data_IF_956615252571
#
_entry.id   IF_956615252571
#
_cell.length_a   1.000
_cell.length_b   1.000
_cell.length_c   1.000
_cell.angle_alpha   90.00
_cell.angle_beta   90.00
_cell.angle_gamma   90.00
#
_symmetry.space_group_name_H-M   'P 1'
#
loop_
_entity.id
_entity.type
_entity.pdbx_description
1 polymer ?
#
# COMPACT_ATOMS: atom_id res chain seq x y z
N UNK A 1 30.25 14.23 -53.40
CA UNK A 1 30.28 13.93 -52.14
C UNK A 1 29.45 14.72 -51.16
N UNK A 2 29.38 15.93 -51.21
CA UNK A 2 28.41 17.01 -50.18
C UNK A 2 27.06 16.65 -49.89
N UNK A 3 26.59 16.32 -50.97
CA UNK A 3 24.86 15.50 -50.96
C UNK A 3 24.97 14.71 -50.03
N UNK A 4 26.03 13.61 -49.62
CA UNK A 4 26.07 12.40 -49.14
C UNK A 4 26.69 12.89 -47.79
N UNK A 5 26.64 13.44 -46.99
CA UNK A 5 27.79 14.10 -45.50
C UNK A 5 26.16 14.93 -45.18
N UNK A 6 26.10 15.82 -46.12
CA UNK A 6 24.32 16.30 -45.46
C UNK A 6 23.55 15.42 -45.49
N UNK A 7 22.96 13.43 -46.04
CA UNK A 7 22.08 13.00 -45.40
C UNK A 7 22.59 12.60 -44.41
N UNK A 8 23.54 12.35 -44.21
CA UNK A 8 24.19 11.39 -42.79
C UNK A 8 24.20 12.75 -42.01
N UNK A 9 24.53 13.38 -41.99
CA UNK A 9 24.12 15.02 -40.63
C UNK A 9 22.62 15.22 -40.60
N UNK A 10 21.52 14.64 -41.55
CA UNK A 10 20.22 14.75 -41.13
C UNK A 10 19.50 13.26 -40.44
N UNK A 11 20.62 12.43 -40.92
CA UNK A 11 19.97 11.35 -40.31
C UNK A 11 20.21 11.06 -38.67
N UNK A 12 21.69 11.78 -38.76
CA UNK A 12 22.19 11.81 -36.82
C UNK A 12 21.60 12.73 -36.28
N UNK A 13 20.84 14.13 -36.74
CA UNK A 13 20.06 14.76 -36.14
C UNK A 13 18.64 14.35 -35.94
N UNK A 14 18.31 13.76 -36.81
CA UNK A 14 16.57 12.81 -36.51
C UNK A 14 16.80 12.22 -35.71
N UNK A 15 18.00 11.03 -35.57
CA UNK A 15 17.96 10.01 -34.62
C UNK A 15 18.31 10.70 -33.20
N UNK A 16 18.84 11.21 -32.49
CA UNK A 16 19.07 12.43 -31.71
C UNK A 16 17.27 13.21 -30.94
N UNK A 17 16.79 13.61 -31.80
CA UNK A 17 16.13 14.25 -31.92
C UNK A 17 14.64 13.27 -31.09
N UNK A 18 14.69 12.11 -31.71
CA UNK A 18 13.93 11.09 -31.43
C UNK A 18 14.00 10.40 -30.17
N UNK A 19 15.22 10.46 -29.79
CA UNK A 19 16.09 10.05 -28.62
C UNK A 19 15.49 11.24 -27.48
N UNK A 20 16.01 12.01 -27.95
CA UNK A 20 14.85 13.39 -26.78
C UNK A 20 13.59 13.24 -26.96
N UNK A 21 13.04 13.08 -27.57
CA UNK A 21 11.32 12.99 -27.54
C UNK A 21 10.90 11.87 -26.93
N UNK A 22 11.48 10.50 -27.12
CA UNK A 22 11.21 9.50 -26.26
C UNK A 22 11.42 9.58 -24.61
N UNK A 23 12.69 10.00 -24.56
CA UNK A 23 13.40 10.18 -23.12
C UNK A 23 12.32 11.29 -22.26
N UNK A 24 11.65 12.43 -22.87
CA UNK A 24 11.00 13.74 -22.91
C UNK A 24 9.45 13.15 -22.23
N UNK A 25 8.64 12.57 -23.32
CA UNK A 25 7.25 11.60 -23.13
C UNK A 25 7.44 10.82 -21.80
N UNK A 26 8.45 9.88 -21.79
CA UNK A 26 8.81 9.11 -20.67
C UNK A 26 8.44 9.66 -19.09
N UNK A 27 9.40 10.99 -19.15
CA UNK A 27 8.86 11.93 -17.72
C UNK A 27 7.39 12.05 -17.42
N UNK A 28 6.98 12.61 -18.56
CA UNK A 28 5.18 12.67 -18.42
C UNK A 28 4.04 11.32 -17.88
N UNK A 29 4.12 10.40 -17.55
CA UNK A 29 4.08 8.81 -17.39
C UNK A 29 4.37 8.41 -16.21
N UNK A 30 4.88 9.31 -14.70
CA UNK A 30 4.66 9.80 -13.92
C UNK A 30 3.44 9.16 -13.04
N UNK A 31 3.80 7.75 -12.72
CA UNK A 31 2.48 6.90 -11.99
C UNK A 31 2.30 7.61 -10.52
N UNK A 32 1.74 8.17 -10.27
CA UNK A 32 1.08 8.46 -8.61
C UNK A 32 1.55 6.64 -7.81
N UNK A 33 2.59 6.88 -7.32
CA UNK A 33 3.08 5.95 -6.39
C UNK A 33 2.09 6.09 -5.42
N UNK A 34 0.47 5.58 -5.00
CA UNK A 34 0.31 5.32 -3.71
C UNK A 34 0.87 5.00 -2.37
N UNK A 35 1.64 5.29 -1.26
CA UNK A 35 2.09 4.74 -0.10
C UNK A 35 1.13 4.09 0.20
N UNK A 36 0.76 2.83 0.28
CA UNK A 36 -0.15 2.25 1.38
C UNK A 36 0.04 2.29 2.67
N UNK A 37 1.53 2.29 3.22
CA UNK A 37 1.45 2.47 4.35
C UNK A 37 1.52 1.12 5.85
N UNK A 38 1.59 0.51 4.70
CA UNK A 38 1.62 -1.27 5.96
C UNK A 38 2.72 -0.87 6.92
N UNK A 39 3.64 -0.53 6.38
CA UNK A 39 4.78 -0.47 7.58
C UNK A 39 4.18 0.37 9.01
N UNK A 40 3.82 1.71 8.64
CA UNK A 40 3.86 2.77 9.29
C UNK A 40 2.39 2.31 9.89
N UNK A 41 1.83 1.47 9.20
CA UNK A 41 0.76 1.43 10.08
C UNK A 41 0.86 0.35 11.35
N UNK A 42 1.65 -0.60 11.14
CA UNK A 42 2.23 -1.78 11.33
C UNK A 42 3.24 -1.29 12.90
N UNK A 43 3.65 -0.46 12.89
CA UNK A 43 4.33 0.56 13.71
C UNK A 43 3.59 1.09 14.92
N UNK A 44 2.68 1.81 14.39
CA UNK A 44 1.79 2.12 14.84
C UNK A 44 0.91 1.63 16.49
N UNK A 45 0.06 0.70 15.48
CA UNK A 45 -0.44 -0.15 16.31
C UNK A 45 0.31 -1.52 16.68
N UNK A 46 1.55 -2.15 16.50
CA UNK A 46 2.25 -3.30 16.72
C UNK A 46 1.66 -4.14 16.06
N UNK A 47 0.94 -4.28 14.70
CA UNK A 47 0.54 -5.63 14.29
C UNK A 47 1.53 -5.53 12.83
N UNK A 48 2.17 -6.90 12.47
CA UNK A 48 2.39 -7.33 11.44
C UNK A 48 1.82 -7.07 10.21
N UNK A 49 3.03 -5.83 9.22
CA UNK A 49 2.38 -5.57 8.08
C UNK A 49 2.14 -6.45 7.02
N UNK A 50 2.70 -7.75 7.00
CA UNK A 50 1.98 -8.91 6.52
C UNK A 50 0.97 -9.38 6.34
N UNK A 51 0.20 -9.17 7.49
CA UNK A 51 -1.04 -9.22 8.18
C UNK A 51 -1.97 -8.26 7.56
N UNK A 52 -1.77 -7.00 7.60
CA UNK A 52 -2.59 -5.77 6.67
C UNK A 52 -2.40 -5.68 5.60
N UNK A 53 -1.49 -6.22 4.86
CA UNK A 53 -1.32 -6.69 3.34
C UNK A 53 -2.11 -8.06 2.93
N UNK A 54 -2.50 -8.96 3.53
CA UNK A 54 -3.00 -10.07 3.11
C UNK A 54 -4.48 -9.82 3.80
N UNK A 55 -5.15 -8.68 4.71
CA UNK A 55 -5.99 -8.18 4.51
C UNK A 55 -6.78 -7.64 3.56
N UNK A 56 -5.86 -6.40 3.25
CA UNK A 56 -6.31 -5.28 2.26
C UNK A 56 -6.36 -5.79 0.69
N UNK A 57 -5.48 -6.72 0.52
CA UNK A 57 -5.52 -7.90 -0.91
C UNK A 57 -6.93 -8.82 -0.80
N UNK A 58 -7.56 -9.42 0.52
CA UNK A 58 -8.94 -9.75 0.47
C UNK A 58 -10.15 -9.21 0.66
N UNK A 59 -9.46 -7.75 0.89
CA UNK A 59 -10.63 -6.60 1.33
C UNK A 59 -11.21 -6.30 -0.28
N UNK A 60 -10.20 -5.34 -0.61
CA UNK A 60 -9.98 -4.92 -2.09
C UNK A 60 -9.22 -5.22 -3.26
N UNK A 61 -8.81 -6.78 -2.95
CA UNK A 61 -7.26 -6.99 -3.85
C UNK A 61 -6.57 -5.84 -3.96
N UNK A 62 -5.92 -4.95 -3.22
CA UNK A 62 -4.77 -3.97 -3.15
C UNK A 62 -5.22 -2.67 -3.86
N UNK A 63 -6.92 -2.51 -4.39
CA UNK A 63 -6.94 -1.76 -5.43
C UNK A 63 -8.31 0.04 -3.84
N UNK A 64 -6.78 0.64 -4.13
CA UNK A 64 -7.14 1.76 -2.93
C UNK A 64 -8.58 2.73 -2.94
N UNK A 65 -8.81 2.66 -4.40
CA UNK A 65 -9.90 3.62 -4.69
C UNK A 65 -11.27 2.40 -4.91
N UNK A 66 -11.09 1.41 -4.24
CA UNK A 66 -12.40 0.29 -4.15
C UNK A 66 -13.76 0.88 -3.04
N UNK A 67 -14.71 0.65 -3.44
CA UNK A 67 -15.93 0.91 -2.90
C UNK A 67 -17.07 0.03 -3.06
N UNK A 68 -17.15 -0.69 -1.60
CA UNK A 68 -18.03 -2.16 -1.52
C UNK A 68 -19.59 -1.77 -1.63
N UNK A 69 -20.94 -1.66 -1.90
CA UNK A 69 -21.95 -1.21 -1.66
C UNK A 69 -22.68 -3.18 -0.86
N UNK A 70 -23.22 -2.15 -0.01
CA UNK A 70 -24.32 -3.57 1.07
C UNK A 70 -25.42 -3.63 0.96
N UNK A 71 -26.18 -4.34 0.63
CA UNK A 71 -27.25 -4.58 0.65
C UNK A 71 -28.33 -3.94 1.66
N UNK A 72 -27.87 -3.61 3.22
CA UNK A 72 -28.42 -3.17 4.24
C UNK A 72 -28.24 -1.56 4.17
N UNK A 73 -27.32 -0.80 2.25
CA UNK A 73 -27.34 0.69 2.25
C UNK A 73 -26.15 0.99 2.98
N UNK A 74 -25.14 0.01 3.87
CA UNK A 74 -23.86 0.84 4.53
C UNK A 74 -22.80 0.84 3.29
N UNK A 75 -22.11 1.14 2.92
CA UNK A 75 -20.56 1.25 2.18
C UNK A 75 -19.39 1.40 2.36
N UNK A 76 -18.33 0.31 2.10
CA UNK A 76 -17.22 -0.11 2.76
C UNK A 76 -16.43 0.85 1.39
N UNK A 77 -14.85 1.63 2.27
CA UNK A 77 -14.20 2.69 1.60
C UNK A 77 -12.66 2.30 1.21
N UNK A 78 -12.16 2.41 0.04
CA UNK A 78 -10.89 1.80 -0.21
C UNK A 78 -10.16 0.97 -0.06
N UNK A 79 -8.99 0.99 0.05
CA UNK A 79 -8.05 -0.31 0.29
C UNK A 79 -7.96 -1.55 1.25
N UNK A 80 -8.78 -1.09 2.48
CA UNK A 80 -8.71 -1.90 3.85
C UNK A 80 -10.55 -2.04 4.01
N UNK A 81 -11.93 -1.62 3.02
CA UNK A 81 -12.84 -1.81 2.60
C UNK A 81 -13.36 -1.38 4.00
N UNK A 82 -13.06 -0.17 4.96
CA UNK A 82 -13.63 0.57 6.02
C UNK A 82 -15.22 0.83 5.74
N UNK A 83 -16.45 0.19 6.36
CA UNK A 83 -17.63 0.43 6.68
C UNK A 83 -18.29 1.85 6.91
N UNK A 84 -19.20 2.34 6.78
CA UNK A 84 -19.93 3.50 7.02
C UNK A 84 -20.31 3.11 8.73
N UNK A 85 -20.24 2.12 9.07
CA UNK A 85 -20.74 2.39 10.63
C UNK A 85 -19.64 3.31 11.50
N UNK A 86 -18.41 2.65 11.28
CA UNK A 86 -17.14 3.67 11.84
C UNK A 86 -17.25 5.30 11.51
N UNK A 87 -18.31 5.91 10.79
CA UNK A 87 -18.36 7.64 10.80
C UNK A 87 -18.44 7.84 11.70
N UNK A 88 -19.58 7.46 12.53
CA UNK A 88 -19.85 8.23 13.79
C UNK A 88 -18.69 8.24 14.98
N UNK A 89 -17.95 7.21 14.73
CA UNK A 89 -16.75 6.99 16.00
C UNK A 89 -15.86 7.64 15.12
N UNK A 90 -15.42 7.93 14.17
CA UNK A 90 -14.37 8.64 13.71
C UNK A 90 -14.48 9.83 13.47
N UNK A 91 -16.14 10.83 13.21
CA UNK A 91 -16.17 12.06 13.25
C UNK A 91 -16.05 12.27 11.57
N UNK A 92 -16.61 13.28 10.93
CA UNK A 92 -16.67 13.82 9.70
C UNK A 92 -15.12 14.18 9.33
N UNK A 93 -14.27 15.06 9.69
CA UNK A 93 -13.31 15.73 9.80
C UNK A 93 -12.37 14.16 9.44
N UNK A 94 -12.22 13.00 10.09
CA UNK A 94 -11.16 11.84 9.73
C UNK A 94 -11.67 11.09 8.50
N UNK A 95 -13.28 10.92 8.37
CA UNK A 95 -14.25 10.29 7.67
C UNK A 95 -13.84 10.43 5.94
N UNK A 96 -13.81 11.85 5.77
CA UNK A 96 -13.20 12.53 4.97
C UNK A 96 -12.11 11.80 4.06
N UNK A 97 -10.82 11.38 4.74
CA UNK A 97 -9.73 11.27 4.51
C UNK A 97 -9.38 9.78 3.79
N UNK A 98 -10.70 8.75 4.05
CA UNK A 98 -10.82 7.46 4.40
C UNK A 98 -10.60 6.86 2.08
N UNK A 99 -10.42 8.17 1.24
CA UNK A 99 -10.10 7.90 0.07
C UNK A 99 -8.38 7.99 -0.24
N UNK A 100 -7.46 8.72 0.73
CA UNK A 100 -6.17 8.04 0.80
C UNK A 100 -5.97 6.81 0.66
N UNK A 101 -5.04 6.15 0.32
CA UNK A 101 -4.59 4.74 0.65
C UNK A 101 -4.18 4.55 1.82
N UNK A 102 -2.65 5.34 2.27
CA UNK A 102 -2.31 5.47 3.36
C UNK A 102 -2.88 5.61 4.68
N UNK A 103 -3.98 6.62 4.89
CA UNK A 103 -5.23 7.11 5.76
C UNK A 103 -5.95 5.68 6.05
N UNK A 104 -6.54 5.28 4.62
CA UNK A 104 -7.42 4.09 4.93
C UNK A 104 -6.52 2.49 5.96
N UNK A 105 -5.73 2.41 5.07
CA UNK A 105 -4.32 1.62 5.96
C UNK A 105 -4.29 2.01 7.43
N UNK A 106 -3.96 2.79 7.59
CA UNK A 106 -4.09 3.47 9.56
C UNK A 106 -5.40 2.94 9.88
N UNK A 107 -6.22 3.47 9.16
CA UNK A 107 -7.70 3.06 10.16
C UNK A 107 -8.07 1.67 9.86
N UNK A 108 -7.99 0.90 9.26
CA UNK A 108 -7.91 -0.40 9.14
C UNK A 108 -7.13 -1.18 10.06
N UNK A 109 -6.21 -0.73 10.48
CA UNK A 109 -5.27 -1.32 11.36
C UNK A 109 -5.50 -1.07 12.68
N UNK A 110 -5.86 -0.14 12.83
CA UNK A 110 -6.48 0.77 14.25
C UNK A 110 -7.70 -0.25 14.32
N UNK A 111 -8.58 -0.42 13.38
CA UNK A 111 -10.00 -1.45 13.68
C UNK A 111 -9.56 -2.73 14.07
N UNK A 112 -8.39 -3.06 13.68
CA UNK A 112 -8.03 -4.80 13.60
C UNK A 112 -6.99 -4.39 15.08
N UNK A 113 -6.58 -3.56 15.15
CA UNK A 113 -5.90 -3.30 16.79
C UNK A 113 -7.34 -3.45 18.31
N UNK A 114 -8.49 -3.07 17.63
CA UNK A 114 -9.29 -2.94 18.70
C UNK A 114 -10.06 -4.26 19.00
N UNK A 115 -9.65 -5.22 17.60
CA UNK A 115 -10.32 -6.52 17.83
C UNK A 115 -9.25 -7.28 18.40
N UNK A 116 -7.77 -7.31 18.28
CA UNK A 116 -6.91 -8.14 19.04
C UNK A 116 -6.84 -6.95 20.34
N UNK A 117 -7.02 -6.05 20.65
CA UNK A 117 -7.27 -6.03 21.99
C UNK A 117 -8.54 -6.93 23.05
N UNK A 118 -9.75 -7.35 21.96
CA UNK A 118 -10.45 -8.09 22.76
C UNK A 118 -10.43 -9.72 22.77
N UNK A 119 -9.23 -9.94 21.40
CA UNK A 119 -9.65 -12.00 21.56
C UNK A 119 -8.11 -12.04 22.05
N UNK A 120 -7.41 -11.02 21.53
CA UNK A 120 -5.98 -11.16 21.54
C UNK A 120 -5.13 -11.55 20.47
N UNK A 121 -3.68 -11.51 20.30
CA UNK A 121 -3.15 -11.41 19.12
C UNK A 121 -3.50 -13.16 17.94
N UNK A 122 -4.31 -13.35 17.53
CA UNK A 122 -4.42 -14.60 16.90
C UNK A 122 -5.52 -14.56 15.65
N UNK A 123 -5.97 -15.37 15.51
CA UNK A 123 -6.57 -15.68 13.98
C UNK A 123 -8.16 -15.13 14.27
N UNK A 124 -8.99 -15.12 15.37
CA UNK A 124 -9.89 -14.54 15.80
C UNK A 124 -10.37 -13.46 16.19
N UNK A 125 -8.81 -12.50 16.22
CA UNK A 125 -9.21 -11.21 16.28
C UNK A 125 -8.82 -10.42 14.29
N UNK A 126 -8.20 -11.12 13.69
CA UNK A 126 -8.22 -11.17 12.34
C UNK A 126 -9.92 -11.60 11.56
N UNK A 127 -10.36 -12.25 12.19
CA UNK A 127 -11.93 -12.73 11.67
C UNK A 127 -12.88 -11.38 12.29
N UNK A 128 -12.59 -11.18 13.40
CA UNK A 128 -13.57 -10.19 14.21
C UNK A 128 -13.40 -8.77 13.49
N UNK A 129 -12.34 -8.50 12.64
CA UNK A 129 -12.10 -7.36 11.42
C UNK A 129 -13.59 -7.41 10.51
N UNK A 130 -13.43 -8.74 9.92
CA UNK A 130 -14.99 -8.66 9.26
C UNK A 130 -16.15 -8.48 9.97
N UNK A 131 -16.34 -9.56 10.64
CA UNK A 131 -17.50 -9.96 11.37
C UNK A 131 -17.13 -10.37 12.64
N UNK A 132 -18.45 -10.18 14.08
CA UNK A 132 -18.57 -10.86 14.74
C UNK A 132 -19.27 -11.74 15.04
N UNK A 133 -20.17 -12.45 13.69
CA UNK A 133 -20.37 -13.84 13.77
C UNK A 133 -19.27 -15.00 13.83
N UNK A 134 -19.48 -15.88 14.17
CA UNK A 134 -18.20 -16.91 14.57
C UNK A 134 -17.99 -17.84 12.97
N UNK A 135 -19.31 -17.71 12.55
CA UNK A 135 -18.87 -18.23 11.45
C UNK A 135 -18.19 -17.62 10.16
N UNK A 136 -18.68 -16.24 10.14
CA UNK A 136 -18.23 -15.76 9.04
C UNK A 136 -16.86 -15.28 9.35
N UNK A 137 -16.64 -14.70 10.93
CA UNK A 137 -15.41 -14.70 11.07
C UNK A 137 -14.33 -15.75 10.88
N UNK A 138 -14.73 -16.60 10.97
CA UNK A 138 -13.77 -17.79 10.79
C UNK A 138 -13.30 -18.19 9.30
N UNK A 139 -14.41 -18.29 8.59
CA UNK A 139 -14.17 -18.39 6.94
C UNK A 139 -13.58 -17.22 6.80
N UNK A 140 -13.23 -16.11 6.92
CA UNK A 140 -12.90 -14.38 6.76
C UNK A 140 -11.33 -14.91 7.16
N UNK A 141 -11.21 -15.74 8.63
CA UNK A 141 -9.62 -15.93 9.31
C UNK A 141 -8.81 -16.34 8.31
N UNK A 142 -9.37 -17.49 7.52
CA UNK A 142 -9.06 -18.65 6.91
C UNK A 142 -8.75 -18.02 5.55
N UNK A 143 -9.39 -16.74 4.53
CA UNK A 143 -9.23 -16.47 3.56
C UNK A 143 -7.73 -15.57 3.79
N UNK A 144 -7.63 -14.77 4.71
CA UNK A 144 -6.59 -14.05 5.26
C UNK A 144 -5.11 -14.73 5.47
N UNK A 145 -5.46 -15.74 6.43
CA UNK A 145 -4.44 -16.96 6.05
C UNK A 145 -3.99 -17.47 4.71
N UNK A 146 -4.65 -17.90 3.90
CA UNK A 146 -4.29 -18.33 2.93
C UNK A 146 -3.82 -17.46 2.00
N UNK A 147 -4.27 -16.00 2.14
CA UNK A 147 -3.47 -14.84 1.27
C UNK A 147 -1.89 -14.68 1.63
N UNK A 148 -2.06 -14.82 3.02
CA UNK A 148 -0.99 -14.11 3.75
C UNK A 148 0.37 -15.44 3.71
N UNK A 149 -0.05 -16.41 3.47
CA UNK A 149 0.70 -17.76 2.86
C UNK A 149 1.27 -17.49 1.71
N UNK A 150 0.68 -17.18 0.52
CA UNK A 150 0.87 -17.05 -1.00
C UNK A 150 1.94 -15.63 -0.63
N UNK A 151 1.43 -14.61 -0.34
CA UNK A 151 2.62 -13.48 -0.07
C UNK A 151 3.89 -13.71 0.30
N UNK A 152 3.94 -14.69 1.96
CA UNK A 152 4.85 -15.35 2.28
C UNK A 152 5.86 -16.34 1.27
N UNK A 153 5.11 -17.29 0.45
CA UNK A 153 5.89 -17.96 -0.65
C UNK A 153 6.42 -16.95 -1.95
N UNK A 154 5.97 -15.82 -1.80
CA UNK A 154 6.51 -15.24 -3.40
C UNK A 154 5.59 -15.76 -4.47
N UNK A 155 3.89 -16.55 -4.32
CA UNK A 155 3.49 -16.66 -5.22
C UNK A 155 2.07 -15.76 -5.75
N UNK A 156 2.42 -14.60 -5.05
CA UNK A 156 1.36 -13.41 -5.39
C UNK A 156 2.41 -12.03 -5.30
N UNK A 157 2.56 -11.00 -6.11
CA UNK A 157 3.44 -10.22 -6.06
C UNK A 157 2.56 -8.96 -5.10
N UNK A 158 3.55 -8.40 -4.70
CA UNK A 158 3.12 -7.44 -3.72
C UNK A 158 3.48 -5.94 -4.80
N UNK A 159 2.09 -4.83 -4.23
CA UNK A 159 2.31 -3.34 -4.80
C UNK A 159 3.53 -3.13 -3.88
N UNK A 160 4.45 -2.50 -4.95
CA UNK A 160 5.96 -2.09 -4.52
C UNK A 160 5.74 -0.49 -3.77
N UNK A 161 6.03 -0.68 -2.71
CA UNK A 161 5.92 0.65 -1.45
C UNK A 161 6.80 1.79 -2.33
N UNK A 162 6.76 2.76 -2.79
CA UNK A 162 7.50 3.88 -3.61
C UNK A 162 9.01 3.96 -2.52
N UNK A 163 9.21 3.97 -0.97
CA UNK A 163 10.61 3.91 -0.68
C UNK A 163 11.10 2.49 -0.62
N UNK A 164 10.25 1.15 -0.79
CA UNK A 164 10.99 0.29 -0.87
C UNK A 164 11.49 -0.14 -2.60
N UNK A 165 10.88 0.57 -3.56
CA UNK A 165 11.36 1.03 -4.95
C UNK A 165 12.73 1.92 -5.01
N UNK A 166 12.36 2.27 -4.33
CA UNK A 166 13.65 3.61 -4.02
C UNK A 166 15.18 3.16 -3.67
N UNK A 167 14.54 1.99 -2.15
CA UNK A 167 15.78 1.52 -1.67
C UNK A 167 16.12 0.24 -2.73
N UNK A 168 15.02 -0.23 -3.51
CA UNK A 168 16.21 -1.31 -4.75
C UNK A 168 16.72 -0.65 -5.59
N UNK A 169 15.66 0.66 -6.45
CA UNK A 169 16.71 1.28 -6.84
C UNK A 169 18.20 1.60 -6.82
N UNK A 170 18.24 2.58 -5.52
CA UNK A 170 19.60 2.80 -4.81
C UNK A 170 20.80 1.85 -4.16
N UNK A 171 20.19 0.45 -4.03
CA UNK A 171 20.54 -0.61 -3.60
C UNK A 171 21.31 -0.98 -5.81
N UNK A 172 20.38 -1.70 -6.39
CA UNK A 172 21.13 -1.82 -7.56
C UNK A 172 22.03 -0.66 -8.35
N UNK A 173 22.06 0.39 -7.94
CA UNK A 173 22.82 1.50 -8.32
C UNK A 173 24.43 1.19 -7.61
N UNK A 174 24.06 0.84 -6.09
CA UNK A 174 25.30 0.89 -5.52
C UNK A 174 26.39 -0.34 -6.07
N UNK A 175 24.95 -1.35 -6.47
CA UNK A 175 25.50 -3.04 -6.67
C UNK A 175 26.74 -2.89 -8.06
N UNK A 176 25.91 -1.91 -8.96
CA UNK A 176 26.17 -1.63 -10.33
C UNK A 176 27.69 -0.86 -10.55
N UNK A 177 27.99 0.44 -9.29
CA UNK A 177 29.29 0.62 -9.05
C UNK A 177 29.90 -0.18 -8.72
N UNK A 178 30.08 -0.69 -7.92
CA UNK A 178 30.70 -1.83 -6.72
C UNK A 178 31.33 -2.76 -7.72
N UNK A 179 30.47 -3.01 -9.01
CA UNK A 179 30.68 -4.10 -9.28
C UNK A 179 31.88 -3.64 -11.05
N UNK A 180 32.04 -2.45 -11.10
CA UNK A 180 32.80 -1.18 -12.06
C UNK A 180 34.21 -1.28 -11.21
N UNK A 181 34.07 -1.12 -9.71
CA UNK A 181 35.42 -0.73 -8.94
C UNK A 181 35.88 -2.70 -8.45
N UNK A 182 35.19 -3.64 -9.07
CA UNK A 182 35.63 -5.08 -8.31
C UNK A 182 35.37 -5.15 -7.17
N UNK A 183 34.66 -4.26 -6.50
CA UNK A 183 34.42 -4.10 -4.61
C UNK A 183 33.21 -5.56 -4.51
N UNK A 184 33.11 -5.94 -3.75
CA UNK A 184 32.10 -6.78 -2.82
C UNK A 184 31.35 -5.63 -2.28
N UNK A 185 29.83 -6.17 -2.32
CA UNK A 185 29.07 -5.20 -1.52
C UNK A 185 28.64 -5.77 -0.13
N UNK A 186 28.28 -5.90 0.98
CA UNK A 186 27.90 -6.44 2.14
C UNK A 186 26.15 -6.46 1.68
N UNK A 187 25.48 -7.38 1.83
CA UNK A 187 24.33 -7.88 1.65
C UNK A 187 23.85 -7.08 3.15
N UNK A 188 23.10 -6.38 2.55
CA UNK A 188 21.83 -5.65 3.42
C UNK A 188 21.26 -6.39 4.07
N UNK A 189 20.79 -6.38 5.58
CA UNK A 189 19.80 -6.78 6.49
C UNK A 189 17.99 -6.39 5.77
N UNK A 190 17.62 -6.92 5.25
CA UNK A 190 16.35 -6.86 5.26
C UNK A 190 15.66 -6.50 6.11
N UNK A 191 14.71 -5.37 6.05
CA UNK A 191 14.44 -4.75 7.26
C UNK A 191 13.41 -6.19 8.41
N UNK A 192 13.80 -6.38 9.35
CA UNK A 192 13.66 -7.74 10.30
C UNK A 192 12.28 -7.06 10.75
N UNK A 193 11.44 -8.07 10.14
CA UNK A 193 9.62 -7.77 10.79
C UNK A 193 9.28 -7.18 12.04
N UNK A 194 8.73 -6.20 12.21
CA UNK A 194 7.97 -5.32 13.34
C UNK A 194 7.77 -6.54 14.15
N UNK A 195 8.48 -6.62 15.66
CA UNK A 195 7.87 -8.19 16.42
C UNK A 195 6.59 -7.35 16.68
N UNK A 196 5.58 -8.40 16.82
CA UNK A 196 4.49 -8.19 17.60
C UNK A 196 5.09 -7.01 18.84
N UNK A 197 4.48 -6.52 19.44
CA UNK A 197 4.39 -5.60 20.95
C UNK A 197 3.12 -5.36 21.47
N UNK A 198 2.36 -5.92 22.60
CA UNK A 198 1.27 -5.30 23.01
C UNK A 198 1.14 -4.07 23.49
N UNK A 199 0.28 -3.20 22.53
CA UNK A 199 0.19 -1.71 22.78
C UNK A 199 -0.66 -1.98 24.39
N UNK A 200 -0.41 -0.90 24.83
CA UNK A 200 -1.21 -0.31 25.98
C UNK A 200 -2.44 0.23 25.19
N UNK A 201 -3.30 -0.60 25.76
CA UNK A 201 -5.55 -0.30 25.70
C UNK A 201 -5.55 1.40 25.22
N UNK A 202 -4.78 2.11 26.07
CA UNK A 202 -5.04 3.33 26.12
C UNK A 202 -4.37 4.12 24.59
N UNK A 203 -3.76 3.72 23.61
CA UNK A 203 -3.04 3.63 22.20
C UNK A 203 -4.46 2.76 20.97
N UNK A 204 -4.73 1.92 21.58
CA UNK A 204 -5.44 0.92 20.70
C UNK A 204 -7.09 1.58 20.48
N UNK A 205 -7.74 2.74 21.97
CA UNK A 205 -8.64 2.85 21.71
C UNK A 205 -8.63 4.38 20.96
N UNK A 206 -7.59 4.97 20.33
CA UNK A 206 -7.06 6.31 19.37
C UNK A 206 -7.14 6.35 18.02
N UNK A 207 -8.20 6.88 17.33
CA UNK A 207 -7.96 6.66 15.58
C UNK A 207 -6.18 7.54 14.90
N UNK A 208 -5.86 6.72 14.31
CA UNK A 208 -5.01 7.77 13.44
C UNK A 208 -5.47 8.95 13.50
N UNK A 209 -4.41 10.11 13.84
CA UNK A 209 -4.55 11.60 13.56
C UNK A 209 -5.09 12.07 11.81
N UNK A 210 -6.16 12.66 11.99
CA UNK A 210 -6.19 13.23 10.21
C UNK A 210 -4.82 13.61 9.72
N UNK A 211 -4.39 13.34 8.48
CA UNK A 211 -3.24 13.89 7.84
C UNK A 211 -3.41 15.58 7.91
N UNK A 212 -2.25 16.06 8.03
CA UNK A 212 -1.91 17.61 7.73
C UNK A 212 -2.19 17.56 6.57
N UNK A 213 -3.23 18.38 6.22
CA UNK A 213 -3.41 19.44 4.77
C UNK A 213 -4.64 18.85 3.78
N UNK A 214 -5.20 19.15 3.43
CA UNK A 214 -5.89 18.89 2.43
C UNK A 214 -6.34 17.47 2.10
N UNK A 215 -7.62 17.04 2.01
CA UNK A 215 -7.48 15.65 1.91
C UNK A 215 -7.08 15.19 -0.17
N UNK A 216 -6.15 14.54 -0.04
CA UNK A 216 -6.22 13.89 -1.65
C UNK A 216 -6.86 12.87 -2.08
N UNK A 217 -8.27 14.04 -2.79
CA UNK A 217 -9.36 13.45 -2.95
C UNK A 217 -9.34 12.32 -3.56
N UNK A 218 -10.18 11.21 -3.85
CA UNK A 218 -9.98 9.93 -4.88
C UNK A 218 -11.02 11.33 -5.60
N UNK A 219 -10.42 11.07 -6.77
CA UNK A 219 -10.82 12.00 -7.94
C UNK A 219 -12.84 11.03 -8.30
N UNK A 220 -13.67 11.94 -7.92
CA UNK A 220 -14.85 11.35 -8.11
C UNK A 220 -15.32 11.10 -9.38
N UNK A 221 -15.62 9.64 -9.39
CA UNK A 221 -16.21 9.12 -10.78
C UNK A 221 -17.25 9.65 -11.02
N UNK A 222 -17.31 10.96 -12.14
CA UNK A 222 -19.09 11.50 -12.27
C UNK A 222 -19.97 9.98 -12.28
N UNK A 223 -21.20 10.62 -11.46
CA UNK A 223 -22.46 9.96 -11.54
C UNK A 223 -23.48 9.93 -12.69
N UNK A 224 -23.04 8.54 -13.61
CA UNK A 224 -24.14 8.42 -15.01
C UNK A 224 -25.29 7.07 -13.98
#
# INVERSE_FOLDING_TARGET
MVKKASMEMRSMISKHLIIYVLSAVSLLFSSNAHAYCFEEAGQLYGINPMVLRSIAGVESGNKPDAVGKNTNGSYDVGLMQINTIWKSTLGQERWKHLGDACYNTKTGAWILAACISKYGYNWRAVGCYNSQTPEKSEIYAKKVFEKLERLKNGKEPQPLDSKVEAAIEAHILELAAATQEGRKVPKKKVLKFVPYTRLPKAKLHQPPPAPAGEPSAPVPVPWQ
#
